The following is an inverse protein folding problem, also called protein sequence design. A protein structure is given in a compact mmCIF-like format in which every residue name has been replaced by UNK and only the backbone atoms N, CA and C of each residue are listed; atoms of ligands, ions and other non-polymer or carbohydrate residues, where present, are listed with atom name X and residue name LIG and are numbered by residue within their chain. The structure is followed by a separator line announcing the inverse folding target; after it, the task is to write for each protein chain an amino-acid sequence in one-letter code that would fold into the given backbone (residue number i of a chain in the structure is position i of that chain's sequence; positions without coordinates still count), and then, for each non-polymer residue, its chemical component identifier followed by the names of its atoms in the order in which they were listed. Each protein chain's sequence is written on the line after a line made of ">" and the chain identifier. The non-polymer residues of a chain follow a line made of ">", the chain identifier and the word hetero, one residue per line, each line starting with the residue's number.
data_IF_190623195947
#
_entry.id   IF_190623195947
#
_cell.length_a   1.000
_cell.length_b   1.000
_cell.length_c   1.000
_cell.angle_alpha   90.00
_cell.angle_beta   90.00
_cell.angle_gamma   90.00
#
_symmetry.space_group_name_H-M   'P 1'
#
loop_
_entity.id
_entity.type
_entity.pdbx_description
1 polymer ?
#
# COMPACT_ATOMS: atom_id res chain seq x y z
N UNK A 1 -24.58 12.11 -10.26
CA UNK A 1 -23.91 12.25 -8.74
C UNK A 1 -22.63 13.67 -8.27
N UNK A 2 -23.50 14.36 -8.15
CA UNK A 2 -22.40 15.69 -7.76
C UNK A 2 -21.11 15.97 -8.27
N UNK A 3 -21.20 16.81 -9.43
CA UNK A 3 -19.69 17.12 -9.74
C UNK A 3 -19.70 18.80 -9.11
N UNK A 4 -20.03 19.06 -7.80
CA UNK A 4 -20.37 19.87 -6.53
C UNK A 4 -19.10 19.79 -5.97
N UNK A 5 -18.07 18.70 -5.56
CA UNK A 5 -17.25 18.39 -4.32
C UNK A 5 -16.21 18.87 -4.92
N UNK A 6 -15.73 19.51 -5.44
CA UNK A 6 -14.55 20.18 -5.58
C UNK A 6 -14.34 21.55 -5.10
N UNK A 7 -15.09 22.60 -5.30
CA UNK A 7 -15.48 23.67 -5.03
C UNK A 7 -15.68 23.81 -3.63
N UNK A 8 -16.66 22.91 -3.05
CA UNK A 8 -16.98 22.69 -1.77
C UNK A 8 -16.10 22.34 -0.51
N UNK A 9 -14.91 21.28 -1.14
CA UNK A 9 -13.34 20.95 -0.59
C UNK A 9 -12.97 21.85 -0.66
N UNK A 10 -12.55 22.76 -1.16
CA UNK A 10 -11.67 23.77 -0.45
C UNK A 10 -11.99 24.98 0.27
N UNK A 11 -13.37 25.16 -0.13
CA UNK A 11 -14.33 26.06 1.11
C UNK A 11 -14.18 24.77 2.36
N UNK A 12 -14.35 23.95 2.28
CA UNK A 12 -14.19 23.55 3.82
C UNK A 12 -12.55 23.01 4.06
N UNK A 13 -11.83 23.11 3.22
CA UNK A 13 -10.23 23.29 3.55
C UNK A 13 -9.77 24.77 4.43
N UNK A 14 -10.34 25.85 3.75
CA UNK A 14 -10.54 26.72 3.99
C UNK A 14 -11.42 27.12 5.52
N UNK A 15 -12.34 26.84 6.07
CA UNK A 15 -13.18 26.82 7.35
C UNK A 15 -12.71 26.08 8.45
N UNK A 16 -11.93 24.85 7.71
CA UNK A 16 -10.62 24.34 8.94
C UNK A 16 -9.56 24.79 9.30
N UNK A 17 -8.73 25.49 8.11
CA UNK A 17 -7.61 26.09 8.51
C UNK A 17 -8.09 27.86 9.57
N UNK A 18 -8.51 28.10 9.33
CA UNK A 18 -9.16 29.46 9.53
C UNK A 18 -9.92 29.03 11.16
N UNK A 19 -10.02 27.73 11.38
CA UNK A 19 -10.17 27.60 13.06
C UNK A 19 -9.79 26.80 13.59
N UNK A 20 -7.91 27.07 13.46
CA UNK A 20 -7.23 26.74 13.98
C UNK A 20 -7.08 24.70 14.23
N UNK A 21 -7.65 24.21 12.73
CA UNK A 21 -7.91 22.77 12.95
C UNK A 21 -9.21 22.06 13.88
N UNK A 22 -9.68 22.69 14.48
CA UNK A 22 -11.04 22.45 15.40
C UNK A 22 -12.07 21.87 14.72
N UNK A 23 -12.69 20.69 14.11
CA UNK A 23 -13.67 20.42 13.75
C UNK A 23 -15.06 21.09 14.12
N UNK A 24 -15.69 21.24 15.15
CA UNK A 24 -16.57 21.97 15.76
C UNK A 24 -16.49 23.38 15.68
N UNK A 25 -15.52 24.27 15.41
CA UNK A 25 -14.97 25.83 15.15
C UNK A 25 -15.68 25.69 13.46
N UNK A 26 -14.60 25.30 12.56
CA UNK A 26 -14.62 25.33 11.65
C UNK A 26 -16.17 24.65 10.89
N UNK A 27 -16.61 23.47 11.39
CA UNK A 27 -18.15 23.57 10.95
C UNK A 27 -19.17 24.40 11.15
N UNK A 28 -19.20 25.33 12.67
CA UNK A 28 -19.87 26.62 12.63
C UNK A 28 -19.71 27.75 11.52
N UNK A 29 -17.77 27.95 10.91
CA UNK A 29 -17.73 28.95 10.54
C UNK A 29 -18.24 28.98 9.16
N UNK A 30 -17.85 27.29 8.73
CA UNK A 30 -18.58 27.08 6.84
C UNK A 30 -20.26 27.31 7.20
N UNK A 31 -20.56 26.97 8.25
CA UNK A 31 -22.63 27.33 8.10
C UNK A 31 -22.94 28.41 8.24
N UNK A 32 -22.12 29.43 9.21
CA UNK A 32 -22.26 30.52 9.07
C UNK A 32 -21.44 31.68 7.72
N UNK A 33 -20.27 30.83 6.92
CA UNK A 33 -20.38 31.13 5.20
C UNK A 33 -21.02 30.83 4.55
N UNK A 34 -21.51 29.56 4.39
CA UNK A 34 -22.63 29.26 3.15
C UNK A 34 -23.66 28.64 3.84
N UNK A 35 -24.51 29.83 4.45
CA UNK A 35 -26.10 28.88 5.22
C UNK A 35 -26.96 28.44 4.35
N UNK A 36 -26.49 28.38 2.44
CA UNK A 36 -27.52 27.61 1.54
C UNK A 36 -26.85 26.45 1.15
N UNK A 37 -25.38 26.06 1.72
CA UNK A 37 -25.16 24.41 1.99
C UNK A 37 -25.24 23.82 2.82
N UNK A 38 -25.53 22.57 2.21
CA UNK A 38 -25.35 21.33 3.65
C UNK A 38 -23.92 21.26 4.29
N UNK A 39 -24.09 21.82 5.50
CA UNK A 39 -23.06 21.58 6.28
C UNK A 39 -22.51 19.81 6.85
N UNK A 40 -21.25 19.97 6.29
CA UNK A 40 -20.90 18.16 6.91
C UNK A 40 -20.77 18.65 8.43
N UNK A 41 -20.38 17.04 9.35
CA UNK A 41 -20.41 16.84 10.30
C UNK A 41 -19.13 17.06 10.51
N UNK A 42 -18.71 17.89 12.21
CA UNK A 42 -17.40 18.17 12.96
C UNK A 42 -16.41 17.19 12.18
N UNK A 43 -16.45 15.88 12.48
CA UNK A 43 -15.78 14.68 11.87
C UNK A 43 -15.22 14.63 10.88
N UNK A 44 -16.49 15.21 9.83
CA UNK A 44 -15.76 15.29 8.33
C UNK A 44 -14.61 16.07 7.87
N UNK A 45 -14.39 17.41 8.49
CA UNK A 45 -13.39 18.33 8.92
C UNK A 45 -12.02 17.37 9.60
N UNK A 46 -11.74 16.71 10.17
CA UNK A 46 -10.61 16.42 10.85
C UNK A 46 -10.08 15.20 9.96
N UNK A 47 -11.58 14.10 9.91
CA UNK A 47 -10.94 13.56 8.37
C UNK A 47 -10.36 13.69 7.17
N UNK A 48 -10.85 14.78 6.87
CA UNK A 48 -10.34 15.24 5.31
C UNK A 48 -9.08 16.09 5.72
N UNK A 49 -8.65 16.73 6.49
CA UNK A 49 -7.54 17.24 6.72
C UNK A 49 -6.17 16.00 6.93
N UNK A 50 -6.77 15.24 8.15
CA UNK A 50 -5.74 13.53 8.00
C UNK A 50 -5.41 13.23 6.74
N UNK A 51 -6.38 12.95 5.80
CA UNK A 51 -6.35 12.64 4.73
C UNK A 51 -5.58 13.34 3.63
N UNK A 52 -4.73 14.49 3.72
CA UNK A 52 -4.17 15.65 2.83
C UNK A 52 -3.10 15.66 3.58
N UNK A 53 -2.87 15.75 4.85
CA UNK A 53 -1.74 15.99 5.87
C UNK A 53 -1.41 14.46 5.70
N UNK A 54 -1.40 13.52 5.46
CA UNK A 54 -0.69 12.47 5.20
C UNK A 54 0.27 12.40 4.52
N UNK A 55 1.69 13.17 4.31
CA UNK A 55 2.44 13.36 3.62
C UNK A 55 3.41 12.44 4.16
N UNK A 56 2.74 11.82 5.76
CA UNK A 56 3.40 10.79 5.95
C UNK A 56 2.72 9.52 5.34
N UNK A 57 2.84 9.24 4.06
CA UNK A 57 2.79 7.99 3.90
C UNK A 57 3.56 7.02 5.36
N UNK A 58 2.71 6.25 5.78
CA UNK A 58 2.63 5.46 6.58
C UNK A 58 3.67 4.73 5.44
N UNK A 59 5.06 4.63 5.28
CA UNK A 59 6.00 3.74 5.00
C UNK A 59 6.42 4.00 6.44
N UNK A 60 5.90 3.27 7.48
CA UNK A 60 6.19 1.76 7.10
C UNK A 60 6.60 1.24 5.91
N UNK A 61 7.72 1.36 5.22
CA UNK A 61 9.44 1.26 6.15
C UNK A 61 9.08 0.14 7.26
N UNK A 62 8.05 -0.75 7.31
CA UNK A 62 8.81 -2.24 7.77
C UNK A 62 10.04 -2.24 6.42
N UNK A 63 11.26 -1.84 6.48
CA UNK A 63 12.11 -2.25 6.79
C UNK A 63 11.85 -3.56 6.94
N UNK A 64 11.34 -4.62 6.10
CA UNK A 64 11.44 -5.75 5.76
C UNK A 64 13.14 -6.57 5.92
N UNK A 65 13.89 -5.44 6.41
CA UNK A 65 15.64 -6.29 7.21
C UNK A 65 14.89 -7.25 7.86
N UNK A 66 15.40 -8.14 7.39
CA UNK A 66 15.28 -9.10 8.23
C UNK A 66 14.36 -10.58 8.22
N UNK A 67 14.11 -10.56 6.90
CA UNK A 67 13.65 -12.27 6.44
C UNK A 67 14.87 -12.91 5.45
N UNK A 68 15.79 -12.33 6.16
CA UNK A 68 17.62 -13.05 5.95
C UNK A 68 17.88 -13.26 4.99
N UNK A 69 18.80 -12.30 4.44
CA UNK A 69 19.28 -12.87 3.38
C UNK A 69 19.90 -14.08 3.00
N UNK A 70 20.18 -14.68 3.84
CA UNK A 70 20.62 -16.37 3.90
C UNK A 70 19.43 -17.27 3.36
N UNK A 71 18.08 -16.78 3.79
CA UNK A 71 17.15 -17.41 3.03
C UNK A 71 16.97 -16.90 1.43
N UNK A 72 16.65 -16.15 1.19
CA UNK A 72 16.57 -15.43 -0.23
C UNK A 72 18.29 -16.04 -0.94
N UNK A 73 19.30 -16.03 -0.64
CA UNK A 73 20.67 -16.67 -1.14
C UNK A 73 20.48 -17.77 -1.30
N UNK A 74 20.04 -18.73 0.03
CA UNK A 74 20.25 -20.37 -0.55
C UNK A 74 18.93 -20.85 -1.13
N UNK A 75 17.52 -19.87 -1.20
CA UNK A 75 16.52 -20.39 -1.98
C UNK A 75 16.91 -20.17 -3.70
N UNK A 76 18.03 -19.57 -3.69
CA UNK A 76 18.26 -18.83 -5.22
C UNK A 76 18.94 -20.16 -5.57
N UNK A 77 20.44 -20.23 -4.82
CA UNK A 77 21.29 -21.15 -4.80
C UNK A 77 20.76 -22.67 -5.53
N UNK A 78 19.69 -23.00 -4.41
CA UNK A 78 18.92 -24.15 -4.41
C UNK A 78 18.23 -24.57 -6.19
N UNK A 79 17.53 -23.18 -6.59
CA UNK A 79 17.10 -23.01 -7.57
C UNK A 79 17.99 -23.24 -8.66
N UNK A 80 19.21 -22.55 -8.83
CA UNK A 80 19.93 -22.19 -9.80
C UNK A 80 20.71 -24.45 -9.96
N UNK A 81 20.90 -24.80 -8.59
CA UNK A 81 21.63 -26.33 -8.88
C UNK A 81 20.32 -27.20 -9.29
N UNK A 82 19.29 -26.69 -8.88
CA UNK A 82 18.25 -27.86 -9.93
C UNK A 82 17.09 -27.27 -10.17
N UNK A 83 17.69 -26.57 -11.71
CA UNK A 83 15.77 -26.07 -12.39
C UNK A 83 14.29 -26.65 -12.39
N UNK A 84 15.02 -27.36 -12.04
CA UNK A 84 13.61 -28.79 -12.02
C UNK A 84 12.68 -28.51 -11.01
N UNK A 85 13.18 -28.52 -9.67
CA UNK A 85 12.84 -28.30 -8.43
C UNK A 85 11.39 -27.89 -8.86
N UNK A 86 10.40 -28.14 -7.92
CA UNK A 86 8.79 -27.77 -7.44
C UNK A 86 8.92 -26.40 -6.44
N UNK A 87 8.61 -25.67 -6.99
CA UNK A 87 8.52 -24.04 -6.01
C UNK A 87 7.59 -24.56 -4.77
N UNK A 88 7.40 -25.39 -4.66
CA UNK A 88 6.12 -25.86 -3.58
C UNK A 88 7.06 -26.61 -2.80
N UNK A 89 8.41 -27.57 -3.22
CA UNK A 89 9.54 -28.43 -2.18
C UNK A 89 9.78 -27.22 -1.66
N UNK A 90 10.73 -26.35 -2.79
CA UNK A 90 11.71 -25.38 -2.34
C UNK A 90 10.83 -24.52 -0.89
N UNK A 91 9.51 -23.80 -1.09
CA UNK A 91 9.15 -23.59 0.07
C UNK A 91 8.92 -24.17 1.33
N UNK A 92 8.41 -25.54 1.36
CA UNK A 92 8.92 -26.43 2.24
C UNK A 92 10.14 -26.26 2.71
N UNK A 93 11.11 -26.72 1.91
CA UNK A 93 12.45 -26.58 2.93
C UNK A 93 13.20 -25.11 3.57
N UNK A 94 12.37 -24.22 2.99
CA UNK A 94 13.00 -22.94 4.05
C UNK A 94 12.16 -22.65 4.60
N UNK A 95 10.79 -23.07 4.98
CA UNK A 95 9.47 -23.11 5.63
C UNK A 95 8.94 -21.79 5.66
N UNK A 96 9.25 -21.19 4.12
CA UNK A 96 8.62 -20.37 3.78
C UNK A 96 7.25 -19.87 2.69
N UNK A 97 6.59 -19.12 2.42
CA UNK A 97 5.16 -19.00 1.50
C UNK A 97 6.04 -19.47 0.27
N UNK A 98 5.15 -19.78 -0.63
CA UNK A 98 5.10 -19.87 -2.37
C UNK A 98 4.94 -18.65 -2.79
N UNK A 99 4.26 -17.93 -2.55
CA UNK A 99 4.43 -16.71 -2.56
C UNK A 99 5.45 -15.85 -2.57
N UNK A 100 6.42 -15.81 -1.58
CA UNK A 100 7.52 -15.45 -0.81
C UNK A 100 8.74 -15.90 -1.87
N UNK A 101 8.89 -17.22 -2.56
CA UNK A 101 9.96 -17.71 -3.55
C UNK A 101 9.50 -17.01 -4.73
N UNK A 102 8.47 -17.18 -4.91
CA UNK A 102 8.62 -16.66 -7.00
C UNK A 102 8.45 -14.89 -6.28
N UNK A 103 8.61 -13.64 -4.83
CA UNK A 103 8.52 -12.66 -5.42
C UNK A 103 9.97 -12.89 -5.14
N UNK A 104 10.73 -13.36 -4.75
CA UNK A 104 12.13 -13.26 -4.64
C UNK A 104 12.98 -13.38 -5.81
N UNK A 105 12.60 -14.51 -6.32
CA UNK A 105 12.55 -15.26 -8.49
C UNK A 105 12.18 -13.92 -8.84
N UNK A 106 11.55 -13.35 -8.81
CA UNK A 106 11.17 -11.95 -9.55
C UNK A 106 11.54 -10.57 -9.44
N UNK A 107 12.38 -10.72 -7.94
CA UNK A 107 13.15 -9.39 -7.70
C UNK A 107 14.31 -10.04 -8.07
N UNK A 108 15.25 -10.68 -8.34
CA UNK A 108 16.27 -11.00 -8.96
C UNK A 108 16.17 -11.48 -10.58
N UNK A 109 15.35 -11.13 -11.07
CA UNK A 109 14.90 -11.68 -12.54
C UNK A 109 15.17 -13.21 -13.07
N UNK A 110 15.14 -14.33 -11.99
CA UNK A 110 15.20 -15.80 -12.06
C UNK A 110 14.12 -16.01 -12.44
N UNK A 111 13.83 -16.50 -14.01
CA UNK A 111 12.84 -17.06 -14.43
C UNK A 111 13.16 -18.77 -14.09
N UNK A 112 11.98 -19.54 -13.37
CA UNK A 112 12.20 -20.56 -13.22
C UNK A 112 11.50 -21.22 -14.52
N UNK A 113 11.64 -22.63 -15.08
CA UNK A 113 11.44 -23.50 -15.49
C UNK A 113 11.85 -22.69 -17.44
N UNK A 114 13.25 -23.21 -17.52
CA UNK A 114 13.13 -23.48 -18.84
C UNK A 114 12.88 -25.14 -19.20
N UNK A 115 11.75 -25.35 -19.57
CA UNK A 115 11.06 -26.79 -19.84
C UNK A 115 11.75 -26.78 -20.74
N UNK A 116 12.57 -28.09 -20.80
CA UNK A 116 13.25 -28.98 -22.02
C UNK A 116 12.37 -30.02 -21.99
N UNK A 117 11.41 -29.45 -23.30
CA UNK A 117 10.50 -30.48 -24.08
C UNK A 117 11.38 -32.15 -23.92
N UNK A 118 11.69 -32.99 -23.22
CA UNK A 118 11.78 -34.38 -23.43
C UNK A 118 10.97 -34.89 -24.51
N UNK A 119 10.43 -34.62 -25.73
CA UNK A 119 9.95 -36.05 -26.30
C UNK A 119 10.66 -37.01 -26.48
N UNK A 120 10.09 -38.43 -25.75
CA UNK A 120 10.44 -39.46 -25.90
C UNK A 120 8.89 -40.34 -27.04
N UNK A 121 9.85 -40.82 -28.02
CA UNK A 121 8.79 -41.70 -29.01
C UNK A 121 9.29 -43.14 -28.40
#
# INVERSE_FOLDING_TARGET
>A
MANYMKVEFVDLLLAHGAADCSGPAAQRLYAERYPMRRTPSHNFFARMHRKQGSFQRSAMNRERSARTLDIEENVLHQVQEIPSLSMRRVAQAFGVSRSSVWRILREKEIHPCHVQRVQTH
#
